data_IF_805698592408
#
_entry.id   IF_805698592408
#
_cell.length_a   1.000
_cell.length_b   1.000
_cell.length_c   1.000
_cell.angle_alpha   90.00
_cell.angle_beta   90.00
_cell.angle_gamma   90.00
#
_symmetry.space_group_name_H-M   'P 1'
#
loop_
_entity.id
_entity.type
_entity.pdbx_description
1 polymer ?
#
# COMPACT_ATOMS: atom_id res chain seq x y z
N UNK A 1 38.35 -27.10 33.25
CA UNK A 1 37.33 -26.21 33.18
C UNK A 1 37.13 -25.77 32.43
N UNK A 2 35.69 -25.51 32.03
CA UNK A 2 35.08 -25.33 30.94
C UNK A 2 34.01 -24.18 31.82
N UNK A 3 34.50 -22.73 30.83
CA UNK A 3 33.45 -21.05 30.63
C UNK A 3 32.93 -21.43 29.81
N UNK A 4 32.00 -21.41 29.48
CA UNK A 4 30.58 -21.11 27.96
C UNK A 4 30.16 -19.60 28.44
N UNK A 5 30.14 -18.74 27.76
CA UNK A 5 29.19 -17.34 27.62
C UNK A 5 28.35 -17.30 26.21
N UNK A 6 27.57 -17.81 26.27
CA UNK A 6 26.44 -17.10 24.89
C UNK A 6 25.92 -15.68 25.45
N UNK A 7 25.70 -14.91 24.42
CA UNK A 7 24.26 -13.65 25.18
C UNK A 7 23.74 -13.76 23.84
N UNK A 8 22.04 -13.77 23.86
CA UNK A 8 21.34 -13.22 24.50
C UNK A 8 20.51 -12.73 23.70
N UNK A 9 19.64 -13.09 22.87
CA UNK A 9 18.18 -12.81 22.95
C UNK A 9 17.85 -10.95 23.42
N UNK A 10 17.60 -10.37 22.20
CA UNK A 10 17.19 -8.94 22.35
C UNK A 10 15.55 -8.89 22.04
N UNK A 11 14.44 -9.06 23.23
CA UNK A 11 13.50 -8.99 22.06
C UNK A 11 13.18 -7.59 22.53
N UNK A 12 12.51 -6.77 21.57
CA UNK A 12 12.10 -5.18 21.30
C UNK A 12 10.76 -5.50 21.69
N UNK A 13 9.94 -4.92 23.01
CA UNK A 13 8.75 -4.91 23.70
C UNK A 13 8.47 -3.41 22.44
N UNK A 14 7.01 -3.59 21.80
CA UNK A 14 6.27 -2.35 21.45
C UNK A 14 5.98 -1.84 22.98
N UNK A 15 5.77 -0.40 23.21
CA UNK A 15 4.47 0.00 24.05
C UNK A 15 3.31 0.42 23.30
N UNK A 16 2.10 -0.16 24.08
CA UNK A 16 0.88 0.15 24.13
C UNK A 16 0.66 1.87 24.46
N UNK A 17 -0.20 2.51 23.28
CA UNK A 17 -0.52 3.82 23.28
C UNK A 17 -2.34 3.69 23.09
N UNK A 18 -2.89 3.40 24.02
CA UNK A 18 -4.45 3.70 24.57
C UNK A 18 -4.42 5.13 25.20
N UNK A 19 -5.31 5.79 24.93
CA UNK A 19 -6.08 7.24 25.52
C UNK A 19 -5.78 8.28 25.94
N UNK A 20 -6.43 9.33 25.31
CA UNK A 20 -6.45 10.82 25.72
C UNK A 20 -7.56 11.60 25.60
N UNK A 21 -8.61 11.28 26.24
CA UNK A 21 -9.69 12.29 25.78
C UNK A 21 -9.78 13.65 25.94
N UNK A 22 -10.54 14.64 25.40
CA UNK A 22 -11.10 15.97 25.74
C UNK A 22 -11.73 16.66 25.74
N UNK A 23 -12.64 17.20 26.28
CA UNK A 23 -13.88 17.75 26.64
C UNK A 23 -14.47 19.11 25.83
N UNK A 24 -15.76 19.29 25.26
CA UNK A 24 -16.23 19.80 24.71
C UNK A 24 -16.55 21.31 25.31
N UNK A 25 -16.43 22.32 24.36
CA UNK A 25 -16.62 23.98 24.84
C UNK A 25 -18.02 24.43 23.97
N UNK A 26 -19.21 24.58 24.28
CA UNK A 26 -19.96 25.67 23.52
C UNK A 26 -19.79 27.12 23.89
N UNK A 27 -19.43 27.21 22.34
CA UNK A 27 -20.09 28.81 22.38
C UNK A 27 -21.36 29.39 21.84
N UNK A 28 -21.79 30.29 22.39
CA UNK A 28 -23.45 30.63 22.26
C UNK A 28 -23.06 31.98 21.34
N UNK A 29 -24.31 32.44 19.86
CA UNK A 29 -24.18 33.85 19.61
C UNK A 29 -24.62 33.41 18.39
N UNK A 30 -26.41 33.40 17.42
CA UNK A 30 -26.96 34.35 17.46
C UNK A 30 -27.20 35.17 15.99
N UNK A 31 -28.59 34.45 15.53
CA UNK A 31 -29.40 35.35 14.43
C UNK A 31 -29.07 35.89 13.38
N UNK A 32 -29.28 35.04 12.73
CA UNK A 32 -30.11 35.90 11.11
C UNK A 32 -30.96 35.55 10.28
N UNK A 33 -32.29 35.49 10.03
CA UNK A 33 -32.92 34.68 9.10
C UNK A 33 -32.87 34.74 7.56
N UNK A 34 -32.80 34.04 6.46
CA UNK A 34 -33.20 34.20 5.17
C UNK A 34 -33.87 32.91 4.75
N UNK A 35 -34.83 33.03 4.16
CA UNK A 35 -35.62 31.99 3.13
C UNK A 35 -34.98 32.09 2.36
N UNK A 36 -34.39 30.90 0.85
CA UNK A 36 -34.47 31.27 -0.45
C UNK A 36 -34.19 29.68 -0.37
N UNK A 37 -34.81 28.67 -1.10
CA UNK A 37 -34.54 27.93 -1.83
C UNK A 37 -33.91 27.91 -3.08
N UNK A 38 -32.96 27.08 -3.53
CA UNK A 38 -32.48 27.22 -4.91
C UNK A 38 -31.67 26.07 -4.56
N UNK A 39 -32.04 25.02 -5.58
CA UNK A 39 -31.24 24.27 -6.54
C UNK A 39 -29.57 24.06 -5.73
N UNK A 40 -29.69 22.25 -5.35
CA UNK A 40 -28.10 21.91 -5.76
C UNK A 40 -28.48 21.61 -7.04
N UNK A 41 -27.25 22.02 -7.52
CA UNK A 41 -26.78 21.21 -9.07
C UNK A 41 -26.18 20.14 -8.51
N UNK A 42 -26.84 19.25 -8.74
CA UNK A 42 -26.43 17.88 -8.66
C UNK A 42 -25.25 17.91 -9.84
N UNK A 43 -24.25 18.53 -9.27
CA UNK A 43 -22.54 18.33 -10.23
C UNK A 43 -23.16 16.50 -10.04
N UNK A 44 -23.17 15.80 -11.41
CA UNK A 44 -22.92 14.52 -11.56
C UNK A 44 -21.26 14.85 -11.25
N UNK A 45 -20.97 14.47 -10.48
CA UNK A 45 -19.51 14.25 -10.34
C UNK A 45 -19.25 13.21 -11.53
N UNK A 46 -18.24 13.51 -12.68
CA UNK A 46 -17.68 12.07 -13.47
C UNK A 46 -17.38 11.91 -12.49
N UNK A 47 -17.78 10.51 -12.10
CA UNK A 47 -16.84 9.68 -11.75
C UNK A 47 -15.88 9.34 -12.41
N UNK A 48 -14.58 9.99 -12.59
CA UNK A 48 -13.46 9.36 -13.27
C UNK A 48 -13.94 8.21 -12.87
N UNK A 49 -13.47 7.10 -14.12
CA UNK A 49 -14.03 5.66 -13.96
C UNK A 49 -12.26 5.67 -13.03
N UNK A 50 -12.22 5.29 -12.05
CA UNK A 50 -10.65 5.06 -10.88
C UNK A 50 -10.52 3.41 -11.84
N UNK A 51 -9.76 3.47 -12.70
CA UNK A 51 -9.41 2.08 -13.28
C UNK A 51 -8.40 1.61 -12.18
N UNK A 52 -9.27 0.07 -12.09
CA UNK A 52 -9.09 -0.70 -10.73
C UNK A 52 -7.20 -0.64 -10.94
N UNK A 53 -6.51 -0.48 -9.81
CA UNK A 53 -4.89 -0.88 -9.90
C UNK A 53 -5.01 -2.66 -9.99
N UNK A 54 -6.19 -3.59 -9.86
CA UNK A 54 -5.43 -4.86 -9.86
C UNK A 54 -6.88 -5.15 -10.63
N UNK A 55 -6.67 -6.16 -11.56
CA UNK A 55 -7.73 -6.89 -11.82
C UNK A 55 -8.61 -7.83 -11.01
N UNK A 56 -9.92 -8.32 -11.39
CA UNK A 56 -10.07 -9.36 -10.21
C UNK A 56 -9.53 -10.90 -10.43
N UNK A 57 -8.95 -11.03 -11.41
CA UNK A 57 -7.93 -12.30 -11.62
C UNK A 57 -6.94 -12.17 -10.66
N UNK A 58 -6.35 -10.98 -10.62
CA UNK A 58 -4.76 -10.41 -10.23
C UNK A 58 -4.91 -10.32 -9.04
N UNK A 59 -6.69 -9.45 -8.04
CA UNK A 59 -6.96 -9.50 -7.03
C UNK A 59 -7.25 -10.86 -6.13
N UNK A 60 -7.69 -11.85 -6.90
CA UNK A 60 -7.73 -13.28 -6.47
C UNK A 60 -6.67 -13.98 -5.93
N UNK A 61 -5.84 -13.67 -7.10
CA UNK A 61 -4.17 -14.68 -6.63
C UNK A 61 -3.52 -13.65 -5.76
N UNK A 62 -3.79 -12.71 -5.47
CA UNK A 62 -2.99 -11.76 -4.46
C UNK A 62 -3.88 -11.86 -2.99
N UNK A 63 -4.93 -12.05 -2.86
CA UNK A 63 -5.73 -12.60 -1.92
C UNK A 63 -5.38 -14.16 -1.71
N UNK A 64 -4.99 -14.96 -2.14
CA UNK A 64 -4.42 -16.56 -2.22
C UNK A 64 -3.48 -16.70 -1.37
N UNK A 65 -2.22 -15.69 -2.05
CA UNK A 65 -0.86 -15.43 -1.18
C UNK A 65 -1.12 -15.10 0.39
N UNK A 66 -1.81 -14.03 0.12
CA UNK A 66 -2.11 -13.36 1.78
C UNK A 66 -2.83 -14.05 2.73
N UNK A 67 -3.46 -14.87 2.26
CA UNK A 67 -4.14 -16.36 3.21
C UNK A 67 -3.12 -17.17 3.71
N UNK A 68 -2.41 -17.62 2.88
CA UNK A 68 -1.04 -17.95 2.97
C UNK A 68 -0.40 -17.51 4.35
N UNK A 69 -0.09 -16.27 3.85
CA UNK A 69 0.88 -15.69 4.67
C UNK A 69 0.09 -15.51 5.58
N UNK A 70 -0.89 -14.79 5.97
CA UNK A 70 -1.54 -14.71 7.36
C UNK A 70 -1.89 -16.48 8.06
N UNK A 71 -2.00 -17.16 7.23
CA UNK A 71 -1.64 -18.53 7.99
C UNK A 71 -0.22 -19.14 8.87
N UNK A 72 0.57 -18.28 8.32
CA UNK A 72 1.93 -18.45 8.99
C UNK A 72 3.05 -19.17 7.79
N UNK A 73 2.19 -19.30 6.79
CA UNK A 73 3.28 -20.27 5.43
C UNK A 73 4.61 -19.36 5.06
N UNK A 74 5.15 -19.91 4.89
CA UNK A 74 6.61 -19.42 4.84
C UNK A 74 6.39 -19.68 2.90
N UNK A 75 5.82 -18.68 2.38
CA UNK A 75 5.58 -18.63 1.13
C UNK A 75 6.50 -17.33 0.04
N UNK A 76 6.91 -17.79 -1.44
CA UNK A 76 8.24 -16.84 -1.76
C UNK A 76 7.11 -17.15 -3.41
N UNK A 77 5.71 -16.56 -3.62
CA UNK A 77 5.11 -16.60 -4.81
C UNK A 77 5.88 -15.59 -5.80
N UNK A 78 5.24 -15.75 -7.15
CA UNK A 78 5.44 -14.80 -8.20
C UNK A 78 4.73 -13.39 -7.70
N UNK A 79 4.70 -12.17 -8.03
CA UNK A 79 4.51 -11.64 -8.11
C UNK A 79 3.46 -11.02 -8.96
N UNK A 80 2.22 -11.04 -9.01
CA UNK A 80 1.01 -10.78 -9.42
C UNK A 80 0.64 -9.67 -10.02
N UNK A 81 1.06 -8.55 -9.41
CA UNK A 81 0.93 -6.59 -10.34
C UNK A 81 2.51 -6.26 -10.05
N UNK A 82 2.37 -5.43 -11.06
CA UNK A 82 3.36 -4.27 -11.43
C UNK A 82 2.55 -2.66 -11.18
N UNK A 83 2.91 -1.96 -10.75
CA UNK A 83 2.20 -0.83 -10.31
C UNK A 83 3.47 0.14 -10.32
N UNK A 84 3.30 1.28 -11.33
CA UNK A 84 4.61 2.48 -11.61
C UNK A 84 3.86 4.20 -11.68
N UNK A 85 4.44 4.68 -10.97
CA UNK A 85 3.72 6.02 -11.13
C UNK A 85 4.99 6.41 -12.70
N UNK A 86 3.63 7.00 -14.08
CA UNK A 86 4.63 7.22 -15.02
C UNK A 86 5.51 8.46 -15.39
N UNK A 87 5.34 9.00 -14.77
CA UNK A 87 6.05 10.69 -14.32
C UNK A 87 7.10 10.72 -13.11
N UNK A 88 7.26 9.49 -12.26
CA UNK A 88 8.16 9.25 -11.28
C UNK A 88 8.89 7.88 -11.32
N UNK A 89 9.82 7.74 -10.38
CA UNK A 89 10.35 6.36 -11.06
C UNK A 89 10.07 5.72 -9.66
N UNK A 90 8.81 6.00 -9.53
CA UNK A 90 7.93 4.99 -8.28
C UNK A 90 7.48 3.84 -8.83
N UNK A 91 7.93 2.40 -8.56
CA UNK A 91 7.24 1.13 -8.81
C UNK A 91 6.94 0.27 -7.32
N UNK A 92 5.93 -0.35 -7.59
CA UNK A 92 5.79 -1.35 -6.60
C UNK A 92 5.33 -2.63 -7.12
N UNK A 93 5.92 -3.76 -6.75
CA UNK A 93 5.53 -5.03 -7.25
C UNK A 93 5.10 -5.87 -6.13
N UNK A 94 3.68 -6.18 -6.24
CA UNK A 94 2.72 -6.91 -5.20
C UNK A 94 2.68 -8.02 -5.60
N UNK A 95 3.00 -8.53 -4.22
CA UNK A 95 2.99 -10.15 -3.90
C UNK A 95 1.98 -10.72 -3.40
N UNK A 96 0.93 -9.93 -2.13
CA UNK A 96 -0.44 -10.76 -1.66
C UNK A 96 -1.30 -9.54 -1.04
N UNK A 97 -2.17 -9.59 -0.75
CA UNK A 97 -3.47 -8.39 -0.71
C UNK A 97 -3.30 -9.04 1.22
N UNK A 98 -3.54 -8.06 2.04
CA UNK A 98 -4.41 -8.68 3.31
C UNK A 98 -6.10 -9.56 3.02
N UNK A 99 -6.25 -10.66 3.62
CA UNK A 99 -7.80 -10.86 3.75
C UNK A 99 -8.58 -10.30 4.43
N UNK A 100 -8.34 -9.42 5.22
CA UNK A 100 -9.20 -8.85 5.94
C UNK A 100 -9.66 -7.65 5.57
N UNK A 101 -8.88 -6.50 5.09
CA UNK A 101 -9.54 -5.73 4.44
C UNK A 101 -9.63 -5.83 2.34
N UNK A 102 -8.68 -6.55 1.91
CA UNK A 102 -8.84 -6.78 0.41
C UNK A 102 -7.96 -5.34 -0.11
N UNK A 103 -7.08 -4.64 0.52
CA UNK A 103 -6.98 -3.50 0.07
C UNK A 103 -5.10 -3.15 0.85
N UNK A 104 -4.92 -3.74 1.78
CA UNK A 104 -3.43 -3.73 2.20
C UNK A 104 -2.22 -4.94 1.08
N UNK A 105 -1.63 -4.10 0.65
CA UNK A 105 -1.10 -5.10 -0.23
C UNK A 105 0.28 -5.10 0.79
N UNK A 106 1.13 -6.26 0.38
CA UNK A 106 2.75 -6.55 0.25
C UNK A 106 3.49 -6.86 -0.78
N UNK A 107 4.55 -6.02 -0.83
CA UNK A 107 5.44 -6.64 -2.00
C UNK A 107 6.60 -5.70 -2.18
N UNK A 108 7.73 -5.54 -2.61
CA UNK A 108 8.54 -4.56 -3.35
C UNK A 108 8.41 -3.56 -3.64
N UNK A 109 8.41 -2.23 -2.93
CA UNK A 109 8.63 -1.33 -3.12
C UNK A 109 9.91 -0.60 -3.37
N UNK A 110 9.38 0.42 -4.67
CA UNK A 110 10.98 1.64 -5.27
C UNK A 110 10.67 2.25 -5.44
N UNK A 111 10.70 3.48 -4.61
CA UNK A 111 10.64 5.09 -4.96
C UNK A 111 11.45 5.82 -6.01
N UNK A 112 12.27 5.05 -6.02
CA UNK A 112 12.96 6.19 -6.94
C UNK A 112 14.29 7.24 -6.31
N UNK A 113 14.83 5.95 -5.00
CA UNK A 113 15.50 6.88 -4.33
C UNK A 113 16.81 5.88 -4.50
N UNK A 114 16.92 4.61 -4.94
CA UNK A 114 18.35 3.94 -4.77
C UNK A 114 17.79 2.99 -3.41
N UNK A 115 16.67 2.90 -2.87
CA UNK A 115 16.74 1.92 -1.66
C UNK A 115 15.11 1.30 -2.05
N UNK A 116 15.30 0.37 -2.42
CA UNK A 116 14.04 -0.81 -2.74
C UNK A 116 13.94 -1.37 -1.67
N UNK A 117 12.43 -1.60 -0.89
CA UNK A 117 12.24 -2.65 0.04
C UNK A 117 11.35 -3.26 -0.11
N UNK A 118 10.89 -4.08 0.85
CA UNK A 118 9.49 -5.08 1.06
C UNK A 118 9.01 -3.84 2.31
N UNK A 119 7.83 -4.07 1.74
CA UNK A 119 6.93 -3.34 2.45
C UNK A 119 5.52 -3.54 2.38
N UNK A 120 4.61 -2.72 3.42
CA UNK A 120 2.87 -2.82 2.85
C UNK A 120 2.42 -1.56 2.44
N UNK A 121 1.36 -1.51 1.78
CA UNK A 121 0.78 0.05 1.21
C UNK A 121 -0.76 -1.11 0.80
N UNK A 122 -1.40 0.59 0.84
CA UNK A 122 -2.94 0.37 0.94
C UNK A 122 -2.94 0.76 -1.06
N UNK A 123 -4.22 0.35 -1.34
CA UNK A 123 -4.14 0.19 -2.93
C UNK A 123 -5.26 1.21 -2.54
N UNK A 124 -5.24 1.60 -2.04
CA UNK A 124 -6.22 2.80 -1.98
C UNK A 124 -5.70 4.29 -1.70
N UNK A 125 -4.69 3.98 -0.77
CA UNK A 125 -3.39 5.12 -0.89
C UNK A 125 -2.54 5.25 -2.22
N UNK A 126 -2.16 4.37 -2.99
CA UNK A 126 -1.86 4.35 -4.18
C UNK A 126 -2.46 4.62 -4.93
N UNK A 127 -3.89 4.45 -4.91
CA UNK A 127 -4.79 5.43 -6.49
C UNK A 127 -5.47 6.55 -6.36
N UNK A 128 -4.19 7.38 -4.68
CA UNK A 128 -4.61 8.92 -4.28
C UNK A 128 -3.43 9.43 -4.74
N UNK A 129 -2.10 8.35 -5.02
CA UNK A 129 -1.10 9.07 -5.47
C UNK A 129 -0.98 9.75 -6.73
N UNK A 130 -0.57 11.36 -6.97
CA UNK A 130 -0.52 11.91 -8.80
C UNK A 130 0.92 12.37 -8.18
N UNK A 131 1.55 11.54 -9.15
CA UNK A 131 3.12 12.13 -9.31
C UNK A 131 3.18 13.67 -10.41
N UNK A 132 4.25 13.93 -10.41
CA UNK A 132 4.86 15.33 -10.80
C UNK A 132 3.87 16.52 -11.85
N UNK A 133 3.86 15.57 -13.15
CA UNK A 133 3.15 15.98 -14.46
C UNK A 133 1.19 15.55 -14.54
N UNK A 134 0.97 15.57 -13.16
CA UNK A 134 -0.81 15.38 -12.96
C UNK A 134 -0.55 13.68 -13.49
N UNK A 135 -0.22 12.64 -13.30
CA UNK A 135 -0.03 11.74 -13.78
C UNK A 135 -0.58 10.49 -12.48
N UNK A 136 -1.45 9.63 -12.89
CA UNK A 136 -1.83 8.48 -11.35
C UNK A 136 -0.94 7.44 -11.87
N UNK A 137 -1.24 6.75 -10.64
CA UNK A 137 -0.58 5.05 -10.45
C UNK A 137 -1.09 4.61 -11.38
N UNK A 138 -0.30 3.74 -12.38
CA UNK A 138 -0.91 3.31 -13.44
C UNK A 138 -0.25 1.47 -12.78
N UNK A 139 -1.66 0.53 -13.46
CA UNK A 139 -1.18 -0.83 -13.72
C UNK A 139 -0.01 -1.03 -14.91
N UNK A 140 0.86 -1.99 -14.90
CA UNK A 140 1.31 -2.51 -15.85
C UNK A 140 0.49 -3.10 -16.43
N UNK A 141 0.31 -3.40 -17.80
CA UNK A 141 -1.08 -4.38 -18.69
C UNK A 141 0.05 -5.92 -18.61
N UNK A 142 1.59 -5.28 -19.38
CA UNK A 142 2.19 -6.11 -20.17
C UNK A 142 3.35 -6.96 -19.21
N UNK A 143 3.17 -6.69 -17.58
CA UNK A 143 4.16 -7.35 -16.77
C UNK A 143 3.60 -9.01 -16.81
N UNK A 144 4.37 -9.88 -16.69
CA UNK A 144 4.98 -10.99 -16.72
C UNK A 144 6.24 -11.53 -15.39
N UNK A 145 5.82 -11.71 -14.26
CA UNK A 145 6.63 -12.27 -13.70
C UNK A 145 7.42 -13.52 -13.70
N UNK A 146 8.68 -13.38 -13.95
CA UNK A 146 9.84 -14.36 -14.44
C UNK A 146 10.55 -14.64 -13.01
N UNK A 147 10.38 -14.07 -12.01
CA UNK A 147 11.26 -14.23 -10.77
C UNK A 147 10.10 -14.56 -9.76
N UNK A 148 10.55 -15.37 -8.70
CA UNK A 148 10.06 -14.93 -7.54
C UNK A 148 10.02 -14.33 -6.83
N UNK A 149 9.26 -13.18 -5.52
CA UNK A 149 9.19 -12.47 -4.89
C UNK A 149 10.69 -11.93 -4.39
N UNK A 150 11.08 -13.20 -3.86
CA UNK A 150 12.64 -13.33 -3.36
C UNK A 150 14.23 -12.74 -4.12
N UNK A 151 13.72 -13.21 -5.19
CA UNK A 151 15.06 -13.20 -6.34
C UNK A 151 14.49 -11.64 -6.71
N UNK A 152 13.43 -10.85 -7.15
CA UNK A 152 13.40 -9.54 -7.37
C UNK A 152 13.66 -8.62 -6.37
N UNK A 153 13.76 -9.44 -5.40
CA UNK A 153 14.26 -8.12 -3.96
C UNK A 153 16.10 -7.97 -3.87
N UNK A 154 16.37 -9.39 -4.58
CA UNK A 154 17.61 -9.84 -4.06
C UNK A 154 18.29 -8.57 -5.15
N UNK A 155 17.74 -8.51 -6.26
CA UNK A 155 18.19 -8.10 -7.41
C UNK A 155 17.81 -6.33 -7.25
N UNK A 156 16.49 -6.15 -6.62
CA UNK A 156 16.31 -4.68 -6.39
C UNK A 156 17.72 -3.90 -5.79
N UNK A 157 17.60 -4.99 -5.09
CA UNK A 157 18.67 -4.52 -3.46
C UNK A 157 20.70 -3.65 -4.05
N UNK A 158 20.38 -5.09 -5.22
CA UNK A 158 22.14 -4.87 -5.93
C UNK A 158 22.31 -3.54 -6.74
N UNK A 159 20.91 -3.86 -7.37
CA UNK A 159 21.04 -2.89 -8.51
C UNK A 159 20.47 -1.16 -8.35
N UNK A 160 19.61 -1.15 -6.68
CA UNK A 160 18.96 0.04 -6.53
C UNK A 160 17.61 0.36 -6.80
N UNK A 161 17.46 -0.36 -8.01
CA UNK A 161 15.97 -0.57 -8.42
C UNK A 161 15.48 -1.54 -8.98
N UNK A 162 14.18 -1.96 -8.73
CA UNK A 162 13.30 -3.23 -9.05
C UNK A 162 13.83 -2.81 -10.80
N UNK A 163 13.86 -4.53 -11.19
CA UNK A 163 14.45 -4.74 -12.75
C UNK A 163 13.30 -4.76 -13.49
N UNK A 164 13.16 -4.92 -14.40
CA UNK A 164 12.17 -4.51 -16.16
C UNK A 164 11.70 -6.02 -16.03
#
# INVERSE_FOLDING_TARGET
MRISSNPGNRIRVFPDFRQCAFVPLRFYGFVRKHRGASAVPCIRGRHAAVIPLATEEERTRLLAHGQARAAGQDIDPLPAVRLFTPDAHATWLLASLDPADGDTAYGLIDLGIGMPALGTVRLSDLASIVGPRQRPVMRDRYFQPTRRLSEYVRLAQEDGSIPD
#
